data_IF_717624769014
#
_entry.id   IF_717624769014
#
_cell.length_a   1.000
_cell.length_b   1.000
_cell.length_c   1.000
_cell.angle_alpha   90.00
_cell.angle_beta   90.00
_cell.angle_gamma   90.00
#
_symmetry.space_group_name_H-M   'P 1'
#
loop_
_entity.id
_entity.type
_entity.pdbx_description
1 polymer ?
#
# COMPACT_ATOMS: atom_id res chain seq x y z
N UNK A 1 -8.66 18.41 -1.61
CA UNK A 1 -8.05 17.37 -1.40
C UNK A 1 -7.31 17.39 0.30
N UNK A 2 -7.27 15.81 0.55
CA UNK A 2 -7.74 15.56 2.20
C UNK A 2 -6.07 15.86 2.40
N UNK A 3 -5.53 16.53 3.41
CA UNK A 3 -4.23 16.42 3.47
C UNK A 3 -3.79 14.68 3.99
N UNK A 4 -2.18 15.03 3.89
CA UNK A 4 -1.69 13.61 3.69
C UNK A 4 -2.20 12.99 5.15
N UNK A 5 -1.85 14.11 6.22
CA UNK A 5 -2.56 13.32 7.58
C UNK A 5 -3.80 13.09 7.60
N UNK A 6 -5.26 12.66 6.91
CA UNK A 6 -6.08 12.23 6.73
C UNK A 6 -5.47 10.30 6.82
N UNK A 7 -4.68 10.18 6.08
CA UNK A 7 -4.39 8.76 6.09
C UNK A 7 -3.19 8.53 6.72
N UNK A 8 -3.24 7.28 7.21
CA UNK A 8 -2.56 6.77 8.57
C UNK A 8 -1.91 5.43 8.18
N UNK A 9 -0.95 5.17 8.36
CA UNK A 9 -0.27 3.88 8.61
C UNK A 9 -0.64 2.28 8.84
N UNK A 10 -0.97 1.72 7.47
CA UNK A 10 -2.11 0.11 7.40
C UNK A 10 -2.92 0.59 6.56
N UNK A 11 -3.54 2.09 6.41
CA UNK A 11 -4.71 2.38 5.63
C UNK A 11 -4.12 1.49 4.07
N UNK A 12 -5.21 1.17 3.66
CA UNK A 12 -5.51 0.53 2.01
C UNK A 12 -6.39 1.50 1.21
N UNK A 13 -5.67 1.90 0.15
CA UNK A 13 -5.93 2.66 -0.40
C UNK A 13 -5.77 2.66 -2.30
N UNK A 14 -7.04 3.22 -3.21
CA UNK A 14 -6.66 2.65 -4.45
C UNK A 14 -6.25 4.06 -5.24
N UNK A 15 -4.92 3.76 -5.54
CA UNK A 15 -3.96 4.48 -6.32
C UNK A 15 -4.15 4.77 -7.96
N UNK A 16 -4.25 5.59 -8.33
CA UNK A 16 -4.61 6.09 -9.75
C UNK A 16 -2.54 6.13 -10.24
N UNK A 17 -2.42 4.82 -11.15
CA UNK A 17 -1.18 5.53 -11.62
C UNK A 17 -1.00 5.65 -13.13
N UNK A 18 -0.64 6.35 -13.57
CA UNK A 18 -0.16 7.21 -15.00
C UNK A 18 0.78 6.31 -15.47
N UNK A 19 0.23 5.73 -16.56
CA UNK A 19 1.39 4.70 -17.38
C UNK A 19 2.12 6.11 -18.97
N UNK A 20 3.37 5.51 -19.36
CA UNK A 20 3.58 6.44 -20.14
C UNK A 20 3.37 5.43 -21.37
N UNK A 21 2.73 4.47 -21.54
CA UNK A 21 1.80 4.02 -23.07
C UNK A 21 0.69 4.58 -22.87
N UNK A 22 -0.08 3.78 -23.82
CA UNK A 22 -1.52 4.62 -24.34
C UNK A 22 -2.77 4.05 -23.34
N UNK A 23 -2.43 2.81 -23.04
CA UNK A 23 -3.49 2.80 -21.88
C UNK A 23 -3.94 3.29 -20.54
N UNK A 24 -3.34 4.88 -20.66
CA UNK A 24 -4.19 6.03 -19.58
C UNK A 24 -3.81 5.21 -18.40
N UNK A 25 -4.82 5.80 -17.31
CA UNK A 25 -4.36 5.55 -15.91
C UNK A 25 -5.54 4.03 -15.21
N UNK A 26 -4.31 3.74 -14.81
CA UNK A 26 -5.13 2.51 -13.69
C UNK A 26 -5.04 3.02 -12.53
N UNK A 27 -5.84 1.96 -11.82
CA UNK A 27 -5.85 1.76 -10.33
C UNK A 27 -5.86 0.80 -10.05
N UNK A 28 -4.79 0.91 -8.64
CA UNK A 28 -4.34 -0.47 -8.20
C UNK A 28 -4.50 -0.30 -6.59
N UNK A 29 -4.81 -1.59 -5.87
CA UNK A 29 -4.76 -1.15 -4.53
C UNK A 29 -3.15 -1.08 -3.76
N UNK A 30 -3.33 -0.47 -3.23
CA UNK A 30 -1.50 -0.04 -2.42
C UNK A 30 -2.17 -0.05 -0.69
N UNK A 31 -1.14 -0.50 0.44
CA UNK A 31 -1.14 -0.24 1.48
C UNK A 31 0.16 1.28 2.16
N UNK A 32 -0.35 1.83 2.94
CA UNK A 32 0.44 2.74 3.25
C UNK A 32 1.32 2.40 4.60
N UNK A 33 2.60 2.80 4.05
CA UNK A 33 3.79 1.94 5.13
C UNK A 33 3.92 2.79 5.54
N UNK A 34 4.22 4.58 5.09
CA UNK A 34 4.76 5.60 6.26
C UNK A 34 4.11 5.60 7.01
N UNK A 35 4.77 6.44 8.21
CA UNK A 35 3.73 7.16 9.79
C UNK A 35 3.29 8.25 9.47
N UNK A 36 2.95 8.72 10.73
CA UNK A 36 1.71 9.84 10.58
C UNK A 36 2.97 11.13 10.91
N UNK A 37 4.13 10.97 11.26
CA UNK A 37 4.98 11.84 11.13
C UNK A 37 5.92 12.20 9.72
N UNK A 38 5.90 11.39 9.05
CA UNK A 38 6.17 10.84 7.86
C UNK A 38 5.46 12.13 7.06
N UNK A 39 3.81 12.14 7.20
CA UNK A 39 2.87 12.90 6.79
C UNK A 39 2.76 13.99 6.50
N UNK A 40 3.30 14.72 8.29
CA UNK A 40 3.29 16.26 8.67
C UNK A 40 4.05 16.46 7.74
N UNK A 41 3.23 17.53 7.03
CA UNK A 41 3.66 19.08 6.25
C UNK A 41 4.36 18.16 4.82
N UNK A 42 4.16 17.01 4.63
CA UNK A 42 4.17 16.22 3.03
C UNK A 42 3.10 16.10 2.80
N UNK A 43 3.10 16.38 1.33
CA UNK A 43 1.83 15.72 0.27
C UNK A 43 1.95 14.52 -0.28
N UNK A 44 3.14 13.26 0.18
CA UNK A 44 3.87 11.78 -0.01
C UNK A 44 3.22 11.03 0.75
N UNK A 45 2.90 10.20 0.40
CA UNK A 45 2.99 9.17 1.40
C UNK A 45 4.16 7.66 0.58
N UNK A 46 4.30 6.94 1.34
CA UNK A 46 5.07 5.92 0.86
C UNK A 46 3.87 4.60 1.11
N UNK A 47 3.78 3.95 -0.14
CA UNK A 47 3.04 2.39 -0.36
C UNK A 47 3.48 1.35 -0.78
N UNK A 48 3.05 -0.03 -0.35
CA UNK A 48 3.70 -1.18 -0.45
C UNK A 48 2.13 -1.52 -2.00
N UNK A 49 3.05 -1.95 -3.10
CA UNK A 49 1.79 -2.44 -4.24
C UNK A 49 1.09 -3.57 -3.64
N UNK A 50 -0.47 -4.00 -3.76
CA UNK A 50 -0.56 -5.04 -3.20
C UNK A 50 -0.60 -5.74 -5.01
N UNK A 51 -1.01 -7.04 -4.77
CA UNK A 51 -1.51 -7.43 -5.75
C UNK A 51 -1.97 -8.88 -5.63
N UNK A 52 -3.44 -8.80 -6.82
CA UNK A 52 -4.37 -10.06 -6.23
C UNK A 52 -3.49 -11.55 -7.53
N UNK A 53 -1.79 -11.72 -7.40
CA UNK A 53 -1.53 -12.77 -8.03
C UNK A 53 -1.20 -13.08 -6.99
N UNK A 54 -1.53 -14.62 -6.58
CA UNK A 54 -0.91 -14.73 -4.97
C UNK A 54 -0.17 -16.21 -5.16
N UNK A 55 0.11 -16.55 -6.88
CA UNK A 55 1.05 -17.77 -7.00
C UNK A 55 2.16 -17.24 -7.07
N UNK A 56 2.18 -15.67 -6.82
CA UNK A 56 3.63 -15.30 -6.59
C UNK A 56 4.41 -14.77 -5.33
N UNK A 57 4.75 -15.23 -4.40
CA UNK A 57 4.91 -14.48 -3.44
C UNK A 57 6.78 -14.88 -3.17
N UNK A 58 7.31 -13.82 -2.93
CA UNK A 58 8.86 -13.34 -3.33
C UNK A 58 9.25 -13.12 -2.07
N UNK A 59 10.99 -13.05 -1.43
CA UNK A 59 11.12 -12.41 -0.46
C UNK A 59 10.68 -11.31 -0.51
N UNK A 60 10.21 -10.60 1.06
CA UNK A 60 9.50 -9.17 1.09
C UNK A 60 8.08 -8.73 1.02
N UNK A 61 7.30 -10.01 0.04
CA UNK A 61 5.85 -9.92 0.05
C UNK A 61 5.61 -11.04 1.43
N UNK A 62 3.96 -10.43 1.42
CA UNK A 62 2.99 -10.95 2.64
C UNK A 62 2.13 -11.19 1.78
N UNK A 63 1.46 -12.27 1.97
CA UNK A 63 0.46 -13.12 1.80
C UNK A 63 -0.48 -12.43 3.02
N UNK A 64 -1.79 -11.17 2.91
CA UNK A 64 -2.75 -10.91 3.03
C UNK A 64 -3.70 -12.11 3.49
N UNK A 65 -3.55 -12.59 5.06
CA UNK A 65 -4.72 -13.15 5.86
C UNK A 65 -6.36 -12.28 6.01
N UNK A 66 -6.25 -11.43 6.12
CA UNK A 66 -7.31 -10.41 6.21
C UNK A 66 -7.69 -9.32 5.24
N UNK A 67 -7.56 -10.40 4.17
CA UNK A 67 -7.80 -9.55 2.76
C UNK A 67 -9.38 -8.69 2.65
N UNK A 68 -10.17 -9.42 2.78
CA UNK A 68 -11.37 -8.70 3.17
C UNK A 68 -11.78 -7.67 4.51
N UNK A 69 -10.96 -7.80 5.18
CA UNK A 69 -10.84 -6.99 6.44
C UNK A 69 -10.71 -5.52 5.64
N UNK A 70 -9.38 -5.89 5.07
CA UNK A 70 -8.55 -4.99 4.19
C UNK A 70 -9.08 -4.26 3.08
N UNK A 71 -10.18 -4.31 2.77
CA UNK A 71 -11.37 -3.96 1.73
C UNK A 71 -10.99 -4.44 0.57
N UNK A 72 -10.27 -5.63 0.13
CA UNK A 72 -9.91 -5.97 -1.04
C UNK A 72 -11.01 -7.15 -1.36
N UNK A 73 -11.21 -7.37 -3.39
CA UNK A 73 -11.69 -8.09 -3.56
C UNK A 73 -11.31 -9.57 -3.61
N UNK A 74 -10.41 -9.67 -3.43
CA UNK A 74 -9.33 -11.14 -3.82
C UNK A 74 -8.29 -11.30 -2.92
N UNK A 75 -8.03 -12.35 -2.33
CA UNK A 75 -6.96 -12.83 -1.68
C UNK A 75 -5.91 -12.23 -2.55
N UNK A 76 -4.51 -11.50 -1.63
CA UNK A 76 -4.55 -10.32 -2.18
C UNK A 76 -2.52 -10.73 -1.40
N UNK A 77 -1.51 -9.97 -2.16
CA UNK A 77 0.17 -9.84 -1.66
C UNK A 77 0.28 -8.72 -1.52
N UNK A 78 0.75 -8.52 -0.69
CA UNK A 78 1.12 -6.83 -0.13
C UNK A 78 2.99 -6.94 -0.45
N UNK A 79 3.06 -6.62 -1.45
CA UNK A 79 4.26 -6.67 -2.23
C UNK A 79 5.70 -5.88 -1.52
N UNK A 80 6.81 -6.19 -1.75
CA UNK A 80 7.80 -5.17 -1.62
C UNK A 80 8.09 -4.58 -2.39
N UNK A 81 7.23 -3.87 -3.72
CA UNK A 81 7.60 -2.79 -4.53
C UNK A 81 6.87 -1.71 -3.43
N UNK A 82 7.91 -1.20 -2.96
CA UNK A 82 7.55 0.30 -2.16
C UNK A 82 7.93 1.45 -3.25
N UNK A 83 7.00 2.29 -3.03
CA UNK A 83 7.12 3.49 -3.92
C UNK A 83 6.81 4.76 -3.06
N UNK A 84 7.32 5.85 -3.38
CA UNK A 84 6.71 7.58 -2.49
C UNK A 84 5.79 7.94 -3.78
N UNK A 85 4.41 8.37 -3.57
CA UNK A 85 3.22 8.48 -4.31
C UNK A 85 2.94 9.81 -3.72
N UNK A 86 2.19 10.86 -4.77
CA UNK A 86 1.58 12.27 -4.16
C UNK A 86 0.49 11.51 -3.94
N UNK A 87 0.14 12.93 -2.64
CA UNK A 87 -1.75 12.15 -1.95
C UNK A 87 -2.64 12.40 -3.44
N UNK A 88 -2.67 12.96 -4.33
CA UNK A 88 -3.34 13.54 -5.41
C UNK A 88 -3.60 11.84 -5.92
N UNK A 89 -2.60 11.69 -5.82
CA UNK A 89 -2.79 9.95 -6.69
C UNK A 89 -3.64 8.69 -5.93
N UNK A 90 -4.12 9.28 -4.88
CA UNK A 90 -5.06 8.54 -4.03
C UNK A 90 -6.48 8.74 -4.25
N UNK A 91 -6.86 7.82 -4.85
CA UNK A 91 -8.50 7.97 -5.39
C UNK A 91 -9.30 7.65 -4.18
N UNK A 92 -9.26 6.93 -3.34
CA UNK A 92 -10.25 6.36 -2.01
C UNK A 92 -9.66 5.54 -1.09
N UNK A 93 -9.98 5.28 0.44
CA UNK A 93 -9.69 4.58 0.92
C UNK A 93 -10.80 3.01 0.75
N UNK A 94 -9.73 2.16 0.51
CA UNK A 94 -10.50 0.55 0.78
C UNK A 94 -11.08 0.29 1.65
N UNK A 95 -9.73 0.14 2.97
CA UNK A 95 -10.08 -0.32 4.28
C UNK A 95 -8.98 -0.11 4.91
N UNK A 96 -8.90 -0.82 6.22
CA UNK A 96 -7.37 -0.57 6.75
C UNK A 96 -6.87 -2.40 6.56
N UNK A 97 -5.05 -2.47 7.08
CA UNK A 97 -5.25 -3.80 6.87
C UNK A 97 -4.80 -4.15 8.41
N UNK A 98 -5.63 -5.32 8.70
CA UNK A 98 -5.51 -5.89 10.19
C UNK A 98 -3.98 -5.66 10.63
N UNK A 99 -3.30 -5.43 12.27
CA UNK A 99 -2.63 -5.08 12.43
C UNK A 99 -1.74 -7.01 12.76
N UNK A 100 -1.88 -7.98 12.41
CA UNK A 100 -1.60 -8.66 12.10
C UNK A 100 -0.68 -8.96 11.13
N UNK A 101 -1.34 -8.33 10.12
CA UNK A 101 -1.01 -8.55 9.16
C UNK A 101 0.26 -7.19 8.95
N UNK A 102 0.11 -5.92 8.59
CA UNK A 102 0.87 -5.13 9.38
C UNK A 102 1.95 -5.27 10.15
N UNK A 103 1.95 -5.80 11.37
CA UNK A 103 2.96 -6.30 12.11
C UNK A 103 4.27 -7.28 11.18
N UNK A 104 3.28 -8.53 10.23
CA UNK A 104 4.02 -9.11 9.31
C UNK A 104 4.77 -8.81 8.41
N UNK A 105 4.25 -7.53 7.97
CA UNK A 105 4.41 -6.64 6.66
C UNK A 105 5.82 -5.68 6.92
N UNK A 106 5.51 -4.61 8.37
CA UNK A 106 6.45 -4.48 8.73
C UNK A 106 8.08 -5.15 8.79
N UNK A 107 7.66 -6.44 9.59
CA UNK A 107 8.90 -7.32 10.42
C UNK A 107 9.59 -7.73 8.25
N UNK A 108 9.00 -7.65 7.41
CA UNK A 108 9.60 -7.93 5.96
C UNK A 108 10.13 -6.61 5.19
N UNK A 109 9.68 -5.94 5.31
CA UNK A 109 10.29 -4.40 5.29
C UNK A 109 11.39 -4.18 5.92
N UNK A 110 11.50 -4.34 7.05
CA UNK A 110 12.89 -4.01 7.86
C UNK A 110 13.81 -4.92 7.81
N UNK A 111 13.76 -5.90 7.20
CA UNK A 111 14.83 -7.60 6.90
C UNK A 111 15.04 -7.40 5.03
N UNK A 112 14.05 -6.58 4.53
CA UNK A 112 14.55 -6.26 3.34
C UNK A 112 15.08 -5.19 3.04
N UNK A 113 15.03 -4.10 4.20
CA UNK A 113 15.85 -2.43 3.99
C UNK A 113 16.97 -2.78 4.91
N UNK A 114 17.46 -4.00 5.72
CA UNK A 114 18.73 -4.00 6.46
C UNK A 114 18.33 -2.97 7.88
N UNK A 115 17.18 -3.00 8.19
CA UNK A 115 16.47 -2.09 9.78
C UNK A 115 16.36 -2.57 10.75
#
# INVERSE_FOLDING_TARGET
MPPMTAYKQGDVVLVRFLFTDESGTKRRPAVIVSTNDYHQGRQEAIIAAITSNVDRVLVGDHLIAGWQEAGLLYPSVATAIIRTIKGTMIDRQLGAMPSVDMQALRGKLRQILGL
#
